data_IF_145608649905
#
_entry.id   IF_145608649905
#
_cell.length_a   1.000
_cell.length_b   1.000
_cell.length_c   1.000
_cell.angle_alpha   90.00
_cell.angle_beta   90.00
_cell.angle_gamma   90.00
#
_symmetry.space_group_name_H-M   'P 1'
#
loop_
_entity.id
_entity.type
_entity.pdbx_description
1 polymer ?
#
# COMPACT_ATOMS: atom_id res chain seq x y z
N UNK A 1 -6.69 -24.74 -5.54
CA UNK A 1 -6.95 -23.12 -5.43
C UNK A 1 -7.93 -22.69 -4.91
N UNK A 2 -8.98 -23.49 -4.24
CA UNK A 2 -10.24 -23.01 -3.21
C UNK A 2 -9.50 -22.37 -1.71
N UNK A 3 -8.28 -23.23 -0.94
CA UNK A 3 -7.30 -22.95 -0.28
C UNK A 3 -6.43 -21.80 -0.38
N UNK A 4 -6.26 -21.56 -1.60
CA UNK A 4 -5.44 -20.31 -1.93
C UNK A 4 -6.26 -18.94 -1.88
N UNK A 5 -7.46 -19.10 -1.96
CA UNK A 5 -8.64 -18.00 -2.20
C UNK A 5 -8.70 -17.33 -0.75
N UNK A 6 -8.99 -18.63 0.39
CA UNK A 6 -9.40 -17.99 1.69
C UNK A 6 -7.94 -17.68 2.33
N UNK A 7 -6.89 -18.09 2.02
CA UNK A 7 -5.30 -17.90 2.47
C UNK A 7 -5.32 -15.99 2.30
N UNK A 8 -5.45 -15.63 0.57
CA UNK A 8 -5.68 -14.64 0.33
C UNK A 8 -6.12 -13.41 1.31
N UNK A 9 -7.55 -13.65 1.42
CA UNK A 9 -8.96 -12.82 1.44
C UNK A 9 -8.70 -12.51 3.49
N UNK A 10 -7.94 -14.18 3.80
CA UNK A 10 -7.72 -13.98 5.35
C UNK A 10 -6.74 -12.62 5.91
N UNK A 11 -5.97 -13.04 5.33
CA UNK A 11 -4.62 -12.19 5.56
C UNK A 11 -4.59 -10.87 4.75
N UNK A 12 -5.11 -10.30 4.06
CA UNK A 12 -5.78 -9.55 3.25
C UNK A 12 -6.50 -8.74 4.65
N UNK A 13 -7.70 -9.29 4.92
CA UNK A 13 -8.64 -8.45 5.74
C UNK A 13 -7.32 -8.67 7.14
N UNK A 14 -7.15 -9.50 7.20
CA UNK A 14 -5.73 -9.73 8.73
C UNK A 14 -4.91 -8.25 8.51
N UNK A 15 -4.43 -7.42 7.36
CA UNK A 15 -3.82 -6.25 6.88
C UNK A 15 -4.98 -5.17 7.07
N UNK A 16 -5.70 -5.35 6.84
CA UNK A 16 -6.95 -4.30 6.50
C UNK A 16 -7.35 -3.62 8.53
N UNK A 17 -7.75 -4.69 8.95
CA UNK A 17 -7.91 -4.75 10.31
C UNK A 17 -6.54 -4.02 11.33
N UNK A 18 -5.03 -4.27 10.82
CA UNK A 18 -4.17 -3.80 11.56
C UNK A 18 -3.86 -2.30 11.11
N UNK A 19 -4.03 -2.05 9.80
CA UNK A 19 -3.89 -0.53 9.24
C UNK A 19 -5.09 -0.47 9.97
N UNK A 20 -6.50 -0.49 10.37
CA UNK A 20 -7.66 0.25 11.26
C UNK A 20 -7.39 0.15 12.69
N UNK A 21 -6.61 -0.67 13.14
CA UNK A 21 -6.30 -0.64 14.54
C UNK A 21 -5.18 0.62 14.36
N UNK A 22 -3.88 0.68 13.43
CA UNK A 22 -3.26 1.54 13.49
C UNK A 22 -3.81 3.60 13.74
N UNK A 23 -4.53 3.36 12.68
CA UNK A 23 -5.34 4.43 12.12
C UNK A 23 -6.35 4.94 13.86
N UNK A 24 -7.01 3.77 14.31
CA UNK A 24 -7.44 4.09 15.43
C UNK A 24 -6.30 4.37 16.91
N UNK A 25 -5.47 3.94 16.95
CA UNK A 25 -4.43 4.02 18.09
C UNK A 25 -3.79 5.85 17.90
N UNK A 26 -3.25 6.24 16.28
CA UNK A 26 -3.66 7.36 16.56
C UNK A 26 -4.02 8.12 16.78
N UNK A 27 -5.43 8.29 15.90
CA UNK A 27 -6.91 9.07 16.53
C UNK A 27 -7.02 9.31 17.77
N UNK A 28 -6.43 8.17 18.69
CA UNK A 28 -7.22 8.49 20.36
C UNK A 28 -5.69 8.52 21.03
N UNK A 29 -4.58 8.97 20.86
CA UNK A 29 -3.37 9.44 20.69
C UNK A 29 -2.74 10.48 20.16
N UNK A 30 -3.22 10.94 19.63
CA UNK A 30 -2.94 12.16 18.71
C UNK A 30 -1.80 12.76 19.00
N UNK A 31 -2.06 13.88 20.33
CA UNK A 31 -0.87 15.25 20.84
C UNK A 31 -0.11 14.37 20.63
N UNK A 32 0.54 12.54 21.17
CA UNK A 32 1.84 12.04 20.78
C UNK A 32 2.40 11.41 19.77
N UNK A 33 1.21 11.15 19.14
CA UNK A 33 1.83 10.10 17.56
C UNK A 33 2.14 11.66 16.75
N UNK A 34 1.52 12.63 16.57
CA UNK A 34 1.82 14.06 15.95
C UNK A 34 3.22 14.68 16.27
N UNK A 35 3.75 14.40 17.50
CA UNK A 35 5.31 14.58 18.24
C UNK A 35 6.28 13.66 17.84
N UNK A 36 6.01 12.15 17.57
CA UNK A 36 6.67 11.02 16.81
C UNK A 36 6.32 10.77 15.61
N UNK A 37 5.51 11.90 14.48
CA UNK A 37 5.73 11.79 13.36
C UNK A 37 6.51 11.78 12.36
N UNK A 38 7.59 12.27 12.74
CA UNK A 38 8.66 12.68 11.38
C UNK A 38 9.15 10.82 11.93
N UNK A 39 9.66 10.31 13.06
CA UNK A 39 10.17 8.70 13.29
C UNK A 39 9.32 8.07 12.15
N UNK A 40 7.90 7.91 12.20
CA UNK A 40 6.88 6.88 11.62
C UNK A 40 6.91 7.25 10.25
N UNK A 41 7.20 8.58 9.41
CA UNK A 41 7.76 9.12 7.91
C UNK A 41 9.54 8.50 7.59
N UNK A 42 10.10 8.67 8.19
CA UNK A 42 11.60 8.31 8.04
C UNK A 42 11.54 7.12 8.46
N UNK A 43 10.98 6.08 9.04
CA UNK A 43 11.11 4.44 8.98
C UNK A 43 9.99 4.53 7.69
N UNK A 44 8.79 4.54 7.11
CA UNK A 44 8.66 4.22 6.09
C UNK A 44 8.91 4.84 5.23
N UNK A 45 9.85 5.54 4.93
CA UNK A 45 10.28 6.45 3.63
C UNK A 45 11.22 5.46 3.53
N UNK A 46 12.38 5.06 4.51
CA UNK A 46 13.31 4.27 4.45
C UNK A 46 13.06 2.97 3.85
N UNK A 47 12.53 2.68 4.24
CA UNK A 47 11.66 1.18 3.94
C UNK A 47 11.15 1.25 2.00
N UNK A 48 10.61 2.13 1.84
CA UNK A 48 10.33 2.01 0.64
C UNK A 48 11.21 2.23 0.01
N UNK A 49 12.25 3.23 -0.21
CA UNK A 49 12.76 3.86 -0.81
C UNK A 49 14.12 2.13 -1.03
N UNK A 50 14.38 1.74 0.41
CA UNK A 50 15.16 0.73 0.29
C UNK A 50 15.09 -0.64 -0.49
N UNK A 51 13.59 -1.36 -0.66
CA UNK A 51 12.83 -2.10 -1.05
C UNK A 51 12.69 -1.61 -2.45
N UNK A 52 12.20 -0.71 -2.62
CA UNK A 52 11.77 -0.16 -4.22
C UNK A 52 13.12 -0.60 -5.47
N UNK A 53 14.86 0.26 -4.70
CA UNK A 53 15.92 0.55 -5.68
C UNK A 53 16.42 -0.94 -5.45
N UNK A 54 16.67 -1.58 -4.33
CA UNK A 54 17.35 -2.55 -3.92
C UNK A 54 16.59 -3.84 -4.22
N UNK A 55 16.00 -4.32 -4.92
CA UNK A 55 14.97 -5.19 -4.98
C UNK A 55 13.65 -5.06 -5.80
N UNK A 56 13.06 -4.24 -5.94
CA UNK A 56 11.94 -4.16 -7.22
C UNK A 56 12.63 -3.43 -8.41
N UNK A 57 13.15 -2.73 -8.24
CA UNK A 57 13.89 -2.20 -9.64
C UNK A 57 14.80 -2.94 -10.49
N UNK A 58 16.15 -3.52 -9.62
CA UNK A 58 16.91 -4.72 -10.57
C UNK A 58 16.07 -5.50 -10.81
N UNK A 59 15.22 -6.28 -10.08
CA UNK A 59 14.51 -7.06 -10.62
C UNK A 59 13.41 -6.97 -12.03
N UNK A 60 13.04 -5.80 -11.94
CA UNK A 60 12.04 -5.56 -12.78
C UNK A 60 12.80 -5.56 -13.93
N UNK A 61 14.23 -4.87 -14.22
CA UNK A 61 14.91 -5.09 -15.43
C UNK A 61 15.66 -6.01 -15.74
N UNK A 62 15.64 -7.26 -15.02
CA UNK A 62 15.80 -8.06 -15.52
C UNK A 62 14.88 -9.13 -16.23
N UNK A 63 13.75 -9.03 -15.39
CA UNK A 63 12.35 -9.13 -16.19
C UNK A 63 11.86 -8.77 -17.00
N UNK A 64 12.01 -7.51 -17.37
CA UNK A 64 11.45 -6.93 -18.40
C UNK A 64 12.52 -5.89 -19.16
N UNK A 65 12.81 -5.82 -21.04
CA UNK A 65 13.33 -4.77 -21.14
C UNK A 65 12.45 -4.02 -21.51
N UNK A 66 11.14 -3.63 -20.94
CA UNK A 66 10.83 -2.60 -21.06
C UNK A 66 10.36 -1.54 -19.57
N UNK A 67 10.60 -2.24 -18.36
CA UNK A 67 10.57 -1.94 -17.15
C UNK A 67 11.41 -0.15 -16.65
N UNK A 68 12.44 -0.23 -17.43
CA UNK A 68 12.70 1.64 -17.31
C UNK A 68 11.60 2.16 -17.80
N UNK A 69 10.59 1.90 -18.83
CA UNK A 69 9.80 3.01 -20.02
C UNK A 69 8.08 2.74 -18.73
N UNK A 70 7.87 1.48 -17.89
CA UNK A 70 7.26 1.53 -17.16
C UNK A 70 7.60 2.75 -16.27
N UNK A 71 8.56 2.20 -15.11
CA UNK A 71 8.90 2.99 -14.27
C UNK A 71 8.91 4.50 -14.96
N UNK A 72 9.46 4.45 -15.85
CA UNK A 72 9.53 6.73 -16.52
C UNK A 72 7.97 7.13 -16.46
N UNK A 73 7.39 6.31 -17.12
CA UNK A 73 5.86 6.42 -17.40
C UNK A 73 5.36 6.78 -15.75
N UNK A 74 5.20 5.81 -15.21
CA UNK A 74 5.08 5.84 -13.42
C UNK A 74 5.00 7.20 -12.99
N UNK A 75 6.44 7.57 -13.10
CA UNK A 75 7.10 8.63 -12.25
C UNK A 75 6.06 9.79 -13.09
N UNK A 76 5.94 9.81 -14.08
CA UNK A 76 5.36 11.14 -15.11
C UNK A 76 3.68 11.39 -14.54
N UNK A 77 3.00 10.25 -14.58
CA UNK A 77 1.70 10.12 -14.13
C UNK A 77 1.88 10.70 -12.98
N UNK A 78 2.33 9.95 -11.67
CA UNK A 78 2.42 10.51 -10.16
C UNK A 78 3.33 11.75 -10.01
N UNK A 79 3.73 12.24 -11.39
CA UNK A 79 4.35 13.96 -11.21
C UNK A 79 3.06 14.82 -11.54
N UNK A 80 2.06 14.08 -12.87
CA UNK A 80 1.20 15.18 -13.25
C UNK A 80 -0.31 14.87 -11.89
N UNK A 81 -0.17 13.68 -11.13
CA UNK A 81 -1.19 13.45 -10.44
C UNK A 81 -0.73 15.12 -9.16
N UNK A 82 0.59 14.89 -8.68
CA UNK A 82 0.90 16.20 -7.72
C UNK A 82 0.59 17.35 -8.02
N UNK A 83 1.01 17.55 -9.06
CA UNK A 83 -0.04 19.07 -10.11
C UNK A 83 -1.15 19.39 -10.39
N UNK A 84 -1.67 18.40 -10.25
CA UNK A 84 -3.12 18.44 -10.74
C UNK A 84 -3.78 18.44 -9.38
N UNK A 85 -3.68 17.73 -8.19
CA UNK A 85 -3.76 17.77 -6.58
C UNK A 85 -3.67 19.63 -6.20
N UNK A 86 -2.58 19.71 -6.68
CA UNK A 86 -2.37 20.99 -6.18
C UNK A 86 -2.81 22.16 -6.89
N UNK A 87 -3.42 21.69 -7.64
CA UNK A 87 -3.66 22.76 -8.81
C UNK A 87 -5.72 23.20 -8.19
N UNK A 88 -5.78 22.13 -8.31
CA UNK A 88 -7.60 21.93 -7.96
C UNK A 88 -7.67 22.22 -6.16
N UNK A 89 -6.44 22.01 -5.03
CA UNK A 89 -7.10 22.25 -3.97
C UNK A 89 -6.00 23.15 -3.12
N UNK A 90 -5.04 23.25 -4.00
CA UNK A 90 -4.07 24.37 -3.21
C UNK A 90 -3.19 23.38 -2.18
N UNK A 91 -1.45 24.17 -2.17
CA UNK A 91 -1.10 23.70 -0.93
C UNK A 91 -1.02 22.82 -0.12
N UNK A 92 -1.67 23.57 0.40
CA UNK A 92 -2.06 23.04 2.24
C UNK A 92 -2.99 21.49 2.28
N UNK A 93 -3.69 21.85 1.26
CA UNK A 93 -4.31 20.38 1.06
C UNK A 93 -4.11 19.25 0.60
N UNK A 94 -2.51 19.54 -0.31
CA UNK A 94 -2.06 18.50 -1.44
C UNK A 94 -0.79 17.49 -0.11
N UNK A 95 -1.17 18.33 0.74
CA UNK A 95 0.05 17.81 2.07
C UNK A 95 -0.50 16.48 2.26
N UNK A 96 -2.20 16.55 2.37
CA UNK A 96 -2.65 15.62 2.94
C UNK A 96 -3.20 14.23 1.66
N UNK A 97 -3.66 15.01 0.72
CA UNK A 97 -4.37 14.04 -0.46
C UNK A 97 -3.21 13.54 -1.10
N UNK A 98 -2.10 14.22 -1.64
CA UNK A 98 -1.32 13.47 -2.78
C UNK A 98 -0.48 12.10 -1.84
N UNK A 99 0.04 12.24 -0.33
CA UNK A 99 0.23 11.00 0.20
C UNK A 99 -0.93 9.86 0.36
N UNK A 100 -2.71 10.59 0.88
CA UNK A 100 -3.44 9.82 0.69
C UNK A 100 -3.61 8.47 -0.35
N UNK A 101 -3.37 8.93 -1.73
CA UNK A 101 -3.51 8.96 -2.71
C UNK A 101 -2.45 7.26 -3.16
N UNK A 102 -1.03 8.17 -2.67
CA UNK A 102 -0.07 7.28 -3.08
C UNK A 102 -0.40 6.13 -2.35
N UNK A 103 -0.83 5.91 -0.95
CA UNK A 103 -0.78 4.93 -0.14
C UNK A 103 -1.65 3.84 -0.41
N UNK A 104 -3.29 4.59 -0.79
CA UNK A 104 -4.23 4.47 -1.44
C UNK A 104 -4.04 2.97 -2.81
N UNK A 105 -3.02 3.45 -3.88
CA UNK A 105 -2.25 2.40 -4.94
C UNK A 105 -1.40 1.86 -4.44
N UNK A 106 -0.45 2.16 -3.63
CA UNK A 106 0.47 1.29 -2.18
C UNK A 106 0.06 0.11 -1.28
N UNK A 107 -1.27 0.50 -0.97
CA UNK A 107 -2.06 -1.20 -0.15
C UNK A 107 -3.12 -2.10 -1.11
N UNK A 108 -3.38 -0.73 -2.55
CA UNK A 108 -3.81 -2.08 -3.92
C UNK A 108 -2.96 -2.84 -4.24
N UNK A 109 -1.48 -2.20 -4.44
CA UNK A 109 -0.67 -3.53 -4.86
C UNK A 109 0.25 -4.37 -4.20
N UNK A 110 -0.51 -3.98 -2.64
CA UNK A 110 0.27 -4.90 -1.81
C UNK A 110 -1.01 -6.33 -1.75
N UNK A 111 -2.22 -5.84 -1.80
CA UNK A 111 -3.11 -6.70 -2.29
C UNK A 111 -2.87 -7.87 -3.42
N UNK A 112 -2.78 -7.08 -4.63
CA UNK A 112 -2.13 -8.06 -5.79
C UNK A 112 -0.59 -8.95 -5.39
N UNK A 113 -0.20 -8.19 -4.47
CA UNK A 113 0.94 -8.65 -4.02
C UNK A 113 0.60 -10.77 -3.02
N UNK A 114 -0.05 -10.20 -2.33
CA UNK A 114 -0.96 -11.43 -1.38
C UNK A 114 -1.32 -12.35 -2.51
N UNK A 115 -1.99 -11.95 -3.75
CA UNK A 115 -2.41 -13.17 -4.61
C UNK A 115 -1.30 -13.70 -5.36
N UNK A 116 -0.52 -13.16 -5.43
CA UNK A 116 0.62 -13.66 -6.07
C UNK A 116 1.73 -14.47 -5.43
N UNK A 117 1.33 -14.30 -4.50
CA UNK A 117 3.08 -15.26 -3.31
C UNK A 117 1.96 -16.40 -3.06
N UNK A 118 0.81 -16.38 -2.96
CA UNK A 118 -0.20 -17.39 -2.69
C UNK A 118 -0.19 -18.50 -3.18
N UNK A 119 -0.20 -17.54 -4.89
CA UNK A 119 -0.12 -18.82 -6.17
C UNK A 119 1.05 -19.55 -6.15
N UNK A 120 1.82 -18.69 -5.70
CA UNK A 120 3.44 -19.42 -5.92
C UNK A 120 3.49 -20.79 -4.35
N UNK A 121 3.29 -20.36 -3.61
CA UNK A 121 3.26 -21.29 -2.64
C UNK A 121 2.61 -21.20 -1.32
N UNK A 122 1.93 -21.80 -0.53
CA UNK A 122 1.71 -21.20 1.24
C UNK A 122 2.63 -20.84 2.12
N UNK A 123 4.05 -21.73 1.90
CA UNK A 123 4.99 -21.27 2.20
C UNK A 123 5.14 -19.56 1.93
N UNK A 124 5.89 -19.16 0.74
CA UNK A 124 6.06 -18.20 0.40
C UNK A 124 4.96 -16.87 0.55
N UNK A 125 3.72 -17.38 0.70
CA UNK A 125 2.68 -16.11 1.00
C UNK A 125 2.99 -15.94 2.32
N UNK A 126 2.65 -16.73 3.25
CA UNK A 126 2.46 -16.63 4.92
C UNK A 126 3.96 -15.54 5.11
N UNK A 127 5.14 -15.92 4.69
CA UNK A 127 6.57 -15.21 4.78
C UNK A 127 6.24 -13.95 4.37
N UNK A 128 5.53 -13.18 2.96
CA UNK A 128 5.63 -12.44 2.34
C UNK A 128 4.27 -11.25 3.58
N UNK A 129 3.62 -12.34 3.83
CA UNK A 129 2.51 -12.05 4.89
C UNK A 129 2.65 -11.37 5.89
N UNK A 130 3.75 -12.07 6.52
CA UNK A 130 4.28 -11.71 7.62
C UNK A 130 4.76 -10.14 7.66
N UNK A 131 5.60 -9.57 7.22
CA UNK A 131 6.10 -8.59 6.49
C UNK A 131 5.45 -7.77 6.31
N UNK A 132 4.52 -8.00 5.14
CA UNK A 132 3.67 -6.91 4.68
C UNK A 132 2.40 -6.20 5.62
N UNK A 133 1.95 -7.55 6.52
CA UNK A 133 0.72 -6.78 7.72
C UNK A 133 1.68 -5.74 8.80
N UNK A 134 3.06 -6.11 9.07
CA UNK A 134 3.44 -5.36 9.55
C UNK A 134 3.71 -4.15 9.37
N UNK A 135 3.73 -3.57 8.25
CA UNK A 135 4.20 -2.11 7.63
C UNK A 135 2.97 -1.33 7.39
N UNK A 136 1.67 -2.25 6.93
CA UNK A 136 0.67 -1.80 6.87
C UNK A 136 -0.06 -0.96 8.78
N UNK A 137 0.94 -0.92 9.12
CA UNK A 137 0.44 -0.34 10.44
C UNK A 137 0.58 1.20 10.74
N UNK A 138 2.03 1.03 10.37
CA UNK A 138 3.10 2.59 10.11
C UNK A 138 2.03 3.72 9.37
N UNK A 139 1.83 2.80 7.99
CA UNK A 139 0.84 3.32 6.73
C UNK A 139 -0.49 4.42 6.92
N UNK A 140 -1.10 2.95 8.05
CA UNK A 140 -2.48 4.01 8.38
C UNK A 140 -2.54 4.93 9.24
N UNK A 141 -1.16 4.92 10.29
CA UNK A 141 -1.07 5.81 10.99
C UNK A 141 -0.47 6.96 10.47
N UNK A 142 0.03 7.01 9.40
CA UNK A 142 1.22 8.06 8.54
C UNK A 142 0.14 8.77 7.58
N UNK A 143 -0.80 7.79 7.08
CA UNK A 143 -2.24 8.77 6.12
C UNK A 143 -3.02 9.52 6.90
N UNK A 144 -3.55 9.61 7.93
CA UNK A 144 -4.25 10.30 8.85
C UNK A 144 -3.49 11.42 9.40
N UNK A 145 -2.37 10.82 9.86
CA UNK A 145 -1.14 12.62 10.12
C UNK A 145 -1.42 13.25 9.02
N UNK A 146 -0.91 13.35 7.91
CA UNK A 146 -0.88 13.68 6.66
C UNK A 146 -2.39 14.57 6.64
N UNK A 147 -3.17 13.89 6.42
CA UNK A 147 -4.67 14.39 6.12
C UNK A 147 -4.95 15.28 7.64
N UNK A 148 -4.90 15.37 9.06
CA UNK A 148 -4.90 16.20 9.69
C UNK A 148 -3.83 17.23 9.67
N UNK A 149 -2.87 17.59 9.27
CA UNK A 149 -1.65 18.03 8.61
C UNK A 149 -2.34 19.05 7.69
N UNK A 150 -3.00 18.24 7.23
CA UNK A 150 -3.63 19.37 5.43
C UNK A 150 -4.91 20.05 6.17
N UNK A 151 -5.22 19.78 7.39
CA UNK A 151 -6.80 20.82 7.78
C UNK A 151 -7.89 19.84 8.12
N UNK A 152 -7.67 18.41 8.12
CA UNK A 152 -9.21 17.96 7.53
C UNK A 152 -9.32 17.18 8.73
N UNK A 153 -10.98 17.97 9.43
CA UNK A 153 -11.43 17.20 10.17
C UNK A 153 -11.64 16.15 10.58
N UNK A 154 -10.99 15.51 12.17
CA UNK A 154 -10.64 13.92 12.81
C UNK A 154 -11.41 12.63 11.99
N UNK A 155 -12.56 13.06 11.79
CA UNK A 155 -13.80 11.76 11.02
C UNK A 155 -13.52 11.90 9.50
N UNK A 156 -13.14 12.87 8.94
CA UNK A 156 -12.47 12.62 7.63
C UNK A 156 -11.54 11.82 7.41
N UNK A 157 -10.34 12.47 8.30
CA UNK A 157 -8.76 12.03 8.25
C UNK A 157 -9.02 10.31 8.39
N UNK A 158 -10.11 9.93 9.39
CA UNK A 158 -9.98 9.02 9.77
C UNK A 158 -10.35 7.86 8.63
N UNK A 159 -11.67 8.48 8.22
CA UNK A 159 -12.67 7.57 7.21
C UNK A 159 -11.73 7.94 5.70
N UNK A 160 -11.43 8.52 5.14
CA UNK A 160 -10.04 8.70 4.20
C UNK A 160 -8.80 7.85 4.22
N UNK A 161 -8.17 7.63 5.49
CA UNK A 161 -7.43 6.88 6.00
C UNK A 161 -7.88 5.38 5.90
N UNK A 162 -8.99 4.95 6.31
CA UNK A 162 -9.47 3.60 6.22
C UNK A 162 -9.09 3.22 4.86
N UNK A 163 -10.60 4.00 4.17
CA UNK A 163 -10.24 4.10 2.55
C UNK A 163 -9.11 3.69 2.07
N UNK A 164 -8.55 4.83 2.43
CA UNK A 164 -7.22 4.41 1.07
C UNK A 164 -6.08 3.50 1.87
N UNK A 165 -6.09 3.53 2.80
CA UNK A 165 -4.73 2.60 3.53
C UNK A 165 -5.57 1.10 3.63
N UNK A 166 -6.96 0.58 4.67
CA UNK A 166 -7.09 -0.26 5.06
C UNK A 166 -8.07 -1.17 3.84
N UNK A 167 -8.74 -0.30 2.97
CA UNK A 167 -10.16 -1.19 2.35
C UNK A 167 -9.36 -1.52 0.99
N UNK A 168 -8.46 -0.39 0.11
CA UNK A 168 -7.50 -0.79 -0.77
C UNK A 168 -6.98 -2.42 -1.15
N UNK A 169 -6.35 -2.64 -0.25
CA UNK A 169 -5.61 -3.89 0.18
C UNK A 169 -6.27 -4.88 -0.29
N UNK A 170 -7.34 -5.16 0.28
CA UNK A 170 -8.51 -6.96 0.35
C UNK A 170 -9.06 -6.32 -0.91
N UNK A 171 -9.57 -4.80 -1.45
CA UNK A 171 -10.02 -4.78 -3.00
C UNK A 171 -8.66 -5.58 -3.96
N UNK A 172 -7.72 -4.62 -4.08
CA UNK A 172 -6.17 -5.69 -5.11
C UNK A 172 -6.34 -6.77 -4.59
N UNK A 173 -6.48 -8.11 -3.70
CA UNK A 173 -6.11 -9.26 -3.56
C UNK A 173 -7.50 -9.76 -3.97
N UNK A 174 -8.84 -9.39 -4.00
CA UNK A 174 -10.17 -9.81 -4.57
C UNK A 174 -10.15 -9.36 -6.14
N UNK A 175 -9.43 -8.69 -6.41
CA UNK A 175 -9.57 -7.70 -8.24
C UNK A 175 -8.65 -8.93 -9.12
N UNK A 176 -7.55 -8.86 -8.40
CA UNK A 176 -6.24 -9.83 -8.90
C UNK A 176 -6.60 -11.30 -8.77
N UNK A 177 -6.69 -11.93 -7.83
CA UNK A 177 -7.10 -13.40 -7.24
C UNK A 177 -7.43 -13.78 -8.75
N UNK A 178 -8.56 -13.38 -9.54
CA UNK A 178 -9.16 -14.27 -10.42
C UNK A 178 -8.38 -14.36 -11.83
N UNK A 179 -7.62 -13.41 -11.92
CA UNK A 179 -6.17 -13.47 -13.04
C UNK A 179 -5.05 -14.01 -12.34
N UNK A 180 -4.51 -13.88 -11.62
CA UNK A 180 -3.33 -14.19 -10.96
C UNK A 180 -3.54 -16.57 -11.06
N UNK A 181 -4.96 -16.40 -10.38
CA UNK A 181 -4.96 -17.84 -9.88
C UNK A 181 -5.09 -18.68 -11.36
N UNK A 182 -5.55 -17.88 -12.60
CA UNK A 182 -5.38 -18.36 -13.86
C UNK A 182 -3.93 -18.57 -14.70
N UNK A 183 -2.88 -18.00 -14.23
CA UNK A 183 -1.59 -17.77 -14.08
C UNK A 183 -1.18 -19.05 -13.97
N UNK A 184 -1.38 -19.62 -12.87
CA UNK A 184 -1.03 -21.03 -11.79
C UNK A 184 -1.49 -22.54 -12.72
N UNK A 185 -3.05 -22.27 -13.66
CA UNK A 185 -3.31 -23.07 -14.63
C UNK A 185 -2.38 -23.56 -15.65
N UNK A 186 -1.63 -22.74 -16.19
CA UNK A 186 -0.96 -22.56 -17.24
C UNK A 186 0.49 -22.64 -17.47
N UNK A 187 1.14 -23.01 -16.43
CA UNK A 187 2.43 -23.29 -15.35
C UNK A 187 2.67 -25.04 -14.64
N UNK A 188 1.78 -25.85 -15.91
CA UNK A 188 2.97 -26.77 -16.15
C UNK A 188 3.62 -26.71 -17.03
N UNK A 189 4.77 -26.49 -16.56
CA UNK A 189 6.15 -26.28 -17.36
C UNK A 189 6.86 -27.51 -16.78
N UNK A 190 7.28 -28.47 -18.34
CA UNK A 190 7.71 -29.98 -17.81
C UNK A 190 8.90 -30.17 -17.31
#
# INVERSE_FOLDING_TARGET
>A
MIESFWSVLIVSNIAALVTTIGIFVINKFKKTGLKNVAYFMCFAAGVLITVSFMHILPESFELSKQAPIFLLTGFFVFYAFDKLIKSNYGEKKSIGLIPMWGIGFHSFVDGIIYSITFSVSFFTGILAAIGMVFHEFPEGIVTFVFLTKAGYKKSKATIYSFIAAAITTPIGALISYPFISKLKGTTTLG
#
